data_IF_584382330582
#
_entry.id   IF_584382330582
#
_cell.length_a   1.000
_cell.length_b   1.000
_cell.length_c   1.000
_cell.angle_alpha   90.00
_cell.angle_beta   90.00
_cell.angle_gamma   90.00
#
_symmetry.space_group_name_H-M   'P 1'
#
loop_
_entity.id
_entity.type
_entity.pdbx_description
1 polymer ?
#
# COMPACT_ATOMS: atom_id res chain seq x y z
N UNK A 1 18.13 -12.55 22.71
CA UNK A 1 17.76 -13.18 21.04
C UNK A 1 16.30 -12.22 20.55
N UNK A 2 16.81 -11.66 19.06
CA UNK A 2 15.32 -10.68 18.97
C UNK A 2 14.65 -12.18 18.09
N UNK A 3 14.39 -13.03 17.56
CA UNK A 3 13.73 -13.73 17.11
C UNK A 3 12.16 -13.07 16.74
N UNK A 4 12.24 -12.62 15.54
CA UNK A 4 11.25 -11.75 14.50
C UNK A 4 10.11 -13.04 14.67
N UNK A 5 10.28 -14.61 14.36
CA UNK A 5 9.12 -15.25 13.98
C UNK A 5 8.38 -15.58 15.65
N UNK A 6 8.84 -15.93 16.50
CA UNK A 6 8.41 -15.57 17.80
C UNK A 6 7.51 -14.40 18.11
N UNK A 7 8.38 -13.17 18.11
CA UNK A 7 7.72 -11.92 17.81
C UNK A 7 6.14 -12.04 17.22
N UNK A 8 6.34 -12.10 16.16
CA UNK A 8 5.02 -12.22 15.38
C UNK A 8 3.82 -13.47 15.30
N UNK A 9 4.56 -14.27 16.54
CA UNK A 9 3.41 -15.65 16.29
C UNK A 9 2.94 -15.21 18.05
N UNK A 10 3.85 -14.80 19.29
CA UNK A 10 3.27 -14.37 20.11
C UNK A 10 2.44 -12.77 19.78
N UNK A 11 2.57 -11.78 19.35
CA UNK A 11 1.94 -10.93 18.72
C UNK A 11 0.28 -11.23 18.12
N UNK A 12 0.28 -12.45 17.11
CA UNK A 12 -0.58 -12.85 17.11
C UNK A 12 -1.68 -13.55 17.74
N UNK A 13 -1.46 -14.19 18.96
CA UNK A 13 -1.96 -14.82 20.09
C UNK A 13 -2.53 -13.74 21.35
N UNK A 14 -1.59 -12.73 21.56
CA UNK A 14 -2.35 -11.24 21.78
C UNK A 14 -3.09 -10.75 21.72
N UNK A 15 -3.33 -10.33 19.95
CA UNK A 15 -4.60 -9.84 19.04
C UNK A 15 -5.55 -10.39 19.72
N UNK A 16 -5.28 -12.10 19.13
CA UNK A 16 -6.38 -12.96 19.26
C UNK A 16 -7.29 -12.90 20.22
N UNK A 17 -6.92 -12.86 21.91
CA UNK A 17 -7.25 -12.70 23.05
C UNK A 17 -7.84 -11.11 23.15
N UNK A 18 -7.05 -10.12 22.55
CA UNK A 18 -7.81 -8.95 22.90
C UNK A 18 -9.31 -8.44 22.35
N UNK A 19 -9.02 -9.44 20.89
CA UNK A 19 -10.25 -9.38 19.81
C UNK A 19 -11.59 -10.32 20.47
N UNK A 20 -11.48 -11.23 21.35
CA UNK A 20 -12.65 -12.18 22.09
C UNK A 20 -12.26 -12.96 21.30
N UNK A 21 -11.17 -13.76 20.74
CA UNK A 21 -11.41 -14.72 19.85
C UNK A 21 -10.80 -15.91 21.38
N UNK A 22 -11.43 -17.07 21.37
CA UNK A 22 -11.32 -18.28 22.00
C UNK A 22 -9.91 -19.16 21.50
N UNK A 23 -8.52 -19.57 21.73
CA UNK A 23 -7.83 -19.98 21.35
C UNK A 23 -7.95 -21.60 21.88
N UNK A 24 -8.29 -22.10 20.76
CA UNK A 24 -8.75 -23.56 21.37
C UNK A 24 -7.33 -24.59 20.80
N UNK A 25 -6.77 -24.17 19.71
CA UNK A 25 -5.58 -24.80 18.94
C UNK A 25 -4.60 -23.94 18.94
N UNK A 26 -2.98 -24.31 18.00
CA UNK A 26 -2.15 -23.58 17.85
C UNK A 26 -2.76 -22.72 16.14
N UNK A 27 -2.00 -21.40 16.39
CA UNK A 27 -2.43 -20.98 14.80
C UNK A 27 -1.73 -21.39 13.85
N UNK A 28 -2.40 -21.69 12.86
CA UNK A 28 -1.67 -22.35 11.38
C UNK A 28 -1.69 -21.15 10.44
N UNK A 29 -1.00 -20.67 9.69
CA UNK A 29 -0.60 -19.45 8.79
C UNK A 29 -0.67 -19.99 7.09
N UNK A 30 -2.08 -19.96 7.12
CA UNK A 30 -2.36 -20.37 5.94
C UNK A 30 -1.62 -19.90 4.76
N UNK A 31 -0.71 -18.44 4.51
CA UNK A 31 0.52 -18.46 3.61
C UNK A 31 1.32 -18.21 4.03
N UNK A 32 2.96 -18.60 3.43
CA UNK A 32 4.27 -18.74 3.59
C UNK A 32 4.35 -17.64 3.57
N UNK A 33 4.82 -16.75 3.72
CA UNK A 33 5.83 -15.63 3.98
C UNK A 33 6.59 -15.94 5.54
N UNK A 34 7.83 -14.88 5.09
CA UNK A 34 9.18 -14.23 6.41
C UNK A 34 8.77 -13.00 6.51
N UNK A 35 9.66 -12.07 7.69
CA UNK A 35 9.34 -11.31 7.79
C UNK A 35 10.33 -10.83 8.90
N UNK A 36 11.63 -10.19 8.41
CA UNK A 36 13.08 -9.81 9.02
C UNK A 36 12.97 -8.57 9.57
N UNK A 37 13.52 -8.40 10.69
CA UNK A 37 14.06 -6.98 10.26
C UNK A 37 15.65 -6.98 10.33
N UNK A 38 15.67 -5.61 9.71
CA UNK A 38 17.11 -5.23 9.49
C UNK A 38 17.87 -4.79 10.25
N UNK A 39 19.07 -4.91 10.90
CA UNK A 39 20.32 -3.64 11.72
C UNK A 39 21.51 -4.70 11.86
N UNK A 40 22.17 -3.28 12.35
CA UNK A 40 23.75 -3.81 13.12
C UNK A 40 23.79 -4.98 14.54
N UNK A 41 22.51 -4.78 15.58
CA UNK A 41 22.49 -5.40 16.77
C UNK A 41 21.21 -6.42 17.21
N UNK A 42 21.00 -7.23 16.20
CA UNK A 42 19.79 -8.23 16.53
C UNK A 42 18.74 -8.50 15.39
N UNK A 43 19.64 -7.70 14.22
CA UNK A 43 18.44 -7.85 12.99
C UNK A 43 18.42 -9.80 12.43
N UNK A 44 17.31 -10.19 12.04
CA UNK A 44 17.22 -11.65 11.54
C UNK A 44 17.75 -11.26 10.29
N UNK A 45 18.03 -10.17 9.45
CA UNK A 45 18.58 -9.83 7.93
C UNK A 45 19.68 -8.88 8.10
N UNK A 46 20.13 -9.64 7.33
CA UNK A 46 21.85 -8.30 6.78
C UNK A 46 21.97 -7.97 5.73
N UNK A 47 21.69 -6.57 4.39
CA UNK A 47 22.20 -6.53 3.29
C UNK A 47 23.78 -6.38 3.47
N UNK A 48 24.37 -7.44 2.60
CA UNK A 48 26.11 -7.42 2.82
C UNK A 48 26.68 -6.40 1.75
N UNK A 49 27.83 -6.49 2.10
CA UNK A 49 28.84 -5.57 0.84
C UNK A 49 29.03 -5.93 -0.09
N UNK A 50 28.69 -8.05 -0.11
CA UNK A 50 29.30 -8.32 -1.34
C UNK A 50 27.96 -9.35 -2.09
N UNK A 51 26.90 -8.26 -1.91
CA UNK A 51 25.12 -8.23 -3.04
C UNK A 51 25.17 -9.52 -2.14
N UNK A 52 24.96 -10.09 -1.13
CA UNK A 52 24.41 -11.20 -0.44
C UNK A 52 23.40 -11.24 0.82
N UNK A 53 22.39 -11.58 1.05
CA UNK A 53 21.05 -11.08 1.48
C UNK A 53 21.70 -12.39 2.77
N UNK A 54 22.48 -11.39 4.09
CA UNK A 54 22.17 -12.94 5.34
C UNK A 54 20.86 -13.08 5.97
N UNK A 55 20.56 -13.82 5.88
CA UNK A 55 18.95 -13.89 6.85
C UNK A 55 19.44 -15.51 7.59
N UNK A 56 18.71 -14.91 9.00
CA UNK A 56 18.59 -16.09 10.00
C UNK A 56 17.70 -17.18 10.03
N UNK A 57 17.56 -18.32 9.74
CA UNK A 57 16.82 -19.34 9.95
C UNK A 57 16.89 -20.98 10.86
N UNK A 58 16.22 -21.35 11.43
CA UNK A 58 16.26 -22.25 12.10
C UNK A 58 17.70 -23.39 12.19
N UNK A 59 18.15 -23.21 11.13
CA UNK A 59 18.96 -24.12 10.45
C UNK A 59 20.89 -22.91 10.50
N UNK A 60 20.40 -21.84 11.22
CA UNK A 60 21.26 -21.16 11.42
C UNK A 60 21.27 -20.03 10.18
N UNK A 61 22.40 -19.02 10.12
CA UNK A 61 22.09 -18.19 9.38
C UNK A 61 22.95 -18.75 7.61
N UNK A 62 21.65 -18.34 6.65
CA UNK A 62 22.21 -18.64 5.46
C UNK A 62 22.32 -17.03 4.22
N UNK A 63 23.58 -17.11 3.70
CA UNK A 63 23.18 -16.23 2.82
C UNK A 63 23.09 -16.35 1.16
N UNK A 64 22.23 -15.53 1.06
CA UNK A 64 21.90 -15.99 -0.39
C UNK A 64 21.93 -14.42 -1.63
N UNK A 65 22.12 -14.84 -2.86
CA UNK A 65 22.00 -14.39 -3.47
C UNK A 65 20.64 -13.06 -3.63
N UNK A 66 21.01 -12.00 -4.22
CA UNK A 66 19.43 -11.22 -4.60
C UNK A 66 20.04 -10.26 -5.65
N UNK A 67 18.83 -9.69 -6.19
CA UNK A 67 18.81 -9.27 -7.23
C UNK A 67 18.00 -7.96 -7.11
N UNK A 68 18.04 -6.56 -7.43
CA UNK A 68 17.42 -5.45 -7.32
C UNK A 68 16.91 -5.34 -8.81
N UNK A 69 15.76 -5.32 -8.83
CA UNK A 69 15.15 -4.32 -10.51
C UNK A 69 16.18 -3.51 -10.67
N UNK A 70 16.36 -2.45 -11.65
CA UNK A 70 16.74 -1.30 -12.03
C UNK A 70 16.15 0.17 -11.32
N UNK A 71 14.94 -0.26 -11.82
CA UNK A 71 14.00 1.43 -10.92
C UNK A 71 13.84 0.92 -9.69
N UNK A 72 14.52 -0.04 -8.82
CA UNK A 72 14.70 0.27 -7.49
C UNK A 72 16.09 0.52 -6.90
N UNK A 73 16.80 0.37 -8.22
CA UNK A 73 18.54 0.23 -7.44
C UNK A 73 18.79 1.64 -7.07
N UNK A 74 18.14 2.71 -7.66
CA UNK A 74 18.66 4.18 -6.80
C UNK A 74 17.74 4.59 -5.84
N UNK A 75 17.32 3.63 -5.35
CA UNK A 75 16.45 4.12 -3.98
C UNK A 75 17.03 3.21 -2.91
N UNK A 76 17.64 2.27 -2.93
CA UNK A 76 18.08 1.03 -2.41
C UNK A 76 19.24 1.60 -1.80
N UNK A 77 20.01 2.02 -2.83
CA UNK A 77 21.87 2.67 -3.00
C UNK A 77 21.42 3.64 -2.23
N UNK A 78 20.47 4.75 -2.11
CA UNK A 78 20.47 5.69 -1.74
C UNK A 78 19.77 5.90 0.19
N UNK A 79 19.50 4.72 0.09
CA UNK A 79 18.54 4.23 1.52
C UNK A 79 19.91 4.82 3.50
N UNK A 80 19.12 5.47 4.00
CA UNK A 80 19.83 6.07 5.00
C UNK A 80 19.64 4.71 6.04
N UNK A 81 18.68 4.21 5.77
CA UNK A 81 18.00 3.04 6.82
C UNK A 81 17.26 1.85 5.85
N UNK A 82 17.68 0.89 6.14
CA UNK A 82 16.77 -0.90 5.36
C UNK A 82 16.55 -1.14 6.90
N UNK A 83 15.51 -1.17 6.85
CA UNK A 83 14.37 -1.35 8.19
C UNK A 83 13.83 -2.56 8.50
N UNK A 84 13.47 -3.59 7.00
CA UNK A 84 12.91 -4.71 7.44
C UNK A 84 12.65 -5.13 6.00
N UNK A 85 12.30 -6.70 5.39
CA UNK A 85 11.83 -7.34 4.40
C UNK A 85 11.13 -7.89 4.83
N UNK A 86 9.88 -8.34 3.99
CA UNK A 86 8.96 -9.09 4.40
C UNK A 86 8.95 -10.42 3.08
N UNK A 87 9.05 -11.37 2.99
CA UNK A 87 9.92 -12.28 1.98
C UNK A 87 8.58 -12.95 1.92
N UNK A 88 8.13 -13.48 0.27
CA UNK A 88 6.89 -13.92 0.11
C UNK A 88 7.26 -14.67 -1.10
N UNK A 89 6.50 -16.17 -1.20
CA UNK A 89 6.58 -17.22 -2.44
C UNK A 89 5.64 -16.26 -3.67
N UNK A 90 6.26 -16.34 -4.44
CA UNK A 90 5.21 -15.89 -6.10
C UNK A 90 6.30 -16.30 -7.16
N UNK A 91 5.50 -17.47 -7.88
CA UNK A 91 5.77 -17.92 -9.04
C UNK A 91 6.94 -18.66 -8.90
N UNK A 92 7.42 -19.22 -7.86
CA UNK A 92 8.24 -20.13 -7.59
C UNK A 92 9.19 -19.47 -7.21
N UNK A 93 9.49 -18.59 -6.79
CA UNK A 93 10.30 -17.17 -6.67
C UNK A 93 10.34 -16.34 -4.81
N UNK A 94 11.38 -16.50 -4.37
CA UNK A 94 11.54 -15.40 -3.52
C UNK A 94 11.62 -14.04 -3.74
N UNK A 95 10.34 -13.39 -3.32
CA UNK A 95 10.29 -12.11 -3.32
C UNK A 95 10.14 -11.27 -2.09
N UNK A 96 11.60 -10.30 -2.29
CA UNK A 96 11.88 -9.48 -0.85
C UNK A 96 11.18 -8.08 -1.16
N UNK A 97 10.36 -7.87 -0.41
CA UNK A 97 9.66 -6.30 -0.18
C UNK A 97 10.20 -6.02 1.07
N UNK A 98 10.99 -4.79 0.82
CA UNK A 98 12.25 -4.33 1.47
C UNK A 98 11.30 -2.87 1.74
N UNK A 99 11.63 -2.74 3.18
CA UNK A 99 10.96 -1.25 3.83
C UNK A 99 12.15 -0.23 3.79
N UNK A 100 12.64 0.61 3.06
CA UNK A 100 13.61 1.74 3.30
C UNK A 100 13.30 3.13 3.74
N UNK A 101 14.12 3.72 4.30
CA UNK A 101 13.91 5.53 4.63
C UNK A 101 15.30 5.93 3.75
N UNK A 102 14.42 6.57 2.67
CA UNK A 102 15.69 7.60 1.88
C UNK A 102 15.18 9.11 2.92
N UNK A 103 16.32 9.92 2.96
CA UNK A 103 16.33 11.51 2.61
C UNK A 103 16.04 11.77 1.69
N UNK A 104 14.90 12.69 1.41
CA UNK A 104 14.67 13.67 0.61
C UNK A 104 14.84 15.33 0.81
N UNK A 105 15.88 15.60 -0.14
CA UNK A 105 16.02 17.32 0.52
C UNK A 105 14.77 17.94 0.31
N UNK A 106 15.14 19.24 1.20
CA UNK A 106 13.68 20.07 1.36
C UNK A 106 14.02 21.00 -0.17
N UNK A 107 12.58 20.56 -0.70
CA UNK A 107 12.27 21.60 -2.21
C UNK A 107 12.28 22.89 -1.68
N UNK A 108 13.17 23.71 -2.52
CA UNK A 108 13.16 25.37 -2.66
C UNK A 108 12.38 25.84 -3.94
N UNK A 109 11.10 25.94 -4.09
CA UNK A 109 9.98 26.37 -4.88
C UNK A 109 10.22 27.80 -4.95
N UNK A 110 10.12 28.17 -6.47
CA UNK A 110 10.53 28.85 -7.22
C UNK A 110 8.78 29.35 -7.64
N UNK A 111 8.28 28.59 -8.24
CA UNK A 111 7.03 28.26 -9.44
C UNK A 111 6.21 27.91 -8.63
N UNK A 112 4.43 28.72 -8.52
CA UNK A 112 3.87 28.27 -8.23
C UNK A 112 2.93 27.84 -8.85
N UNK A 113 2.14 26.64 -8.80
CA UNK A 113 1.20 25.79 -9.54
C UNK A 113 0.00 25.79 -8.76
N UNK A 114 -0.87 26.28 -9.62
CA UNK A 114 -2.42 26.34 -8.58
C UNK A 114 -3.18 25.39 -8.88
N UNK A 115 -3.62 24.49 -8.64
CA UNK A 115 -4.32 23.32 -8.42
C UNK A 115 -6.07 23.46 -7.88
N UNK A 116 -6.86 23.47 -8.61
CA UNK A 116 -8.30 23.19 -8.62
C UNK A 116 -9.26 22.66 -9.03
N UNK A 117 -10.25 22.09 -8.29
CA UNK A 117 -11.33 21.43 -9.29
C UNK A 117 -12.28 22.36 -9.79
N UNK A 118 -12.84 21.25 -10.34
CA UNK A 118 -14.12 22.16 -11.68
C UNK A 118 -15.41 20.57 -11.73
N UNK A 119 -16.72 21.04 -12.12
CA UNK A 119 -17.50 20.42 -12.38
C UNK A 119 -17.19 19.26 -12.92
N UNK A 120 -16.39 18.64 -13.75
CA UNK A 120 -15.91 17.63 -15.32
C UNK A 120 -14.71 17.19 -14.85
N UNK A 121 -13.80 18.43 -14.35
CA UNK A 121 -12.55 17.67 -14.12
C UNK A 121 -11.48 17.27 -12.68
N UNK A 122 -11.17 16.25 -12.68
CA UNK A 122 -11.21 16.36 -10.89
C UNK A 122 -9.78 16.93 -10.64
N UNK A 123 -8.92 17.61 -11.47
CA UNK A 123 -7.63 18.21 -11.44
C UNK A 123 -7.47 19.24 -12.39
N UNK A 124 -7.78 20.41 -12.03
CA UNK A 124 -7.83 21.49 -13.15
C UNK A 124 -6.02 22.22 -12.52
N UNK A 125 -4.84 22.07 -13.57
CA UNK A 125 -3.59 23.02 -13.12
C UNK A 125 -3.44 23.44 -13.77
N UNK A 126 -2.74 25.27 -13.29
CA UNK A 126 -2.26 25.92 -14.33
C UNK A 126 -0.96 26.84 -13.58
N UNK A 127 0.31 26.44 -14.21
CA UNK A 127 1.17 27.32 -14.25
C UNK A 127 2.04 28.66 -13.79
N UNK A 128 3.05 29.19 -14.07
CA UNK A 128 3.13 30.06 -14.07
C UNK A 128 3.45 30.89 -15.21
N UNK A 129 3.36 29.73 -16.67
CA UNK A 129 3.87 30.41 -18.19
C UNK A 129 1.97 30.49 -18.49
N UNK A 130 1.53 30.50 -17.66
CA UNK A 130 -0.10 30.11 -18.06
C UNK A 130 -0.93 29.09 -18.86
N UNK A 131 0.16 27.87 -18.94
CA UNK A 131 -0.78 26.87 -19.03
C UNK A 131 -1.52 26.27 -18.43
N UNK A 132 -2.62 25.47 -18.98
CA UNK A 132 -3.36 24.73 -18.18
C UNK A 132 -3.86 23.70 -18.50
N UNK A 133 -3.30 22.29 -17.31
CA UNK A 133 -3.66 21.26 -17.53
C UNK A 133 -4.99 20.90 -16.88
N UNK A 134 -5.65 19.83 -17.29
CA UNK A 134 -6.65 19.14 -17.28
C UNK A 134 -6.92 17.99 -17.22
N UNK A 135 -7.14 17.23 -16.29
CA UNK A 135 -7.27 16.08 -16.09
C UNK A 135 -8.99 15.38 -15.40
N UNK A 136 -10.03 14.69 -16.64
CA UNK A 136 -11.03 14.36 -16.57
C UNK A 136 -11.10 13.72 -15.35
N UNK A 137 -12.46 13.45 -14.26
CA UNK A 137 -12.70 12.50 -13.70
C UNK A 137 -14.23 11.96 -14.62
N UNK A 138 -14.49 11.99 -15.40
CA UNK A 138 -15.85 12.05 -15.79
C UNK A 138 -16.44 9.99 -15.60
N UNK A 139 -15.29 9.71 -16.33
CA UNK A 139 -15.55 8.29 -16.58
C UNK A 139 -15.68 7.64 -15.25
N UNK A 140 -14.96 7.81 -13.99
CA UNK A 140 -14.83 7.59 -13.05
C UNK A 140 -15.97 8.07 -11.82
N UNK A 141 -16.67 8.77 -12.18
CA UNK A 141 -17.39 9.38 -11.55
C UNK A 141 -18.95 8.62 -12.14
N UNK A 142 -18.76 8.90 -13.28
CA UNK A 142 -20.17 7.72 -13.83
C UNK A 142 -19.98 6.52 -13.67
N UNK A 143 -18.81 5.49 -13.35
CA UNK A 143 -18.83 4.24 -12.87
C UNK A 143 -19.22 4.02 -11.75
N UNK A 144 -18.73 5.07 -10.67
CA UNK A 144 -18.54 5.13 -9.23
C UNK A 144 -20.80 5.80 -9.01
N UNK A 145 -21.23 6.35 -10.29
CA UNK A 145 -22.86 6.45 -9.92
C UNK A 145 -23.19 5.15 -9.67
N UNK A 146 -22.85 4.24 -10.81
CA UNK A 146 -23.52 3.00 -11.11
C UNK A 146 -23.41 2.03 -10.01
N UNK A 147 -22.09 1.92 -9.17
CA UNK A 147 -21.88 1.28 -8.16
C UNK A 147 -22.60 1.88 -7.01
N UNK A 148 -22.62 3.16 -6.67
CA UNK A 148 -23.34 3.49 -5.54
C UNK A 148 -24.88 3.12 -5.36
N UNK A 149 -25.17 3.31 -6.44
CA UNK A 149 -26.95 2.59 -7.00
C UNK A 149 -27.03 1.69 -6.79
N UNK A 150 -26.02 0.12 -6.57
CA UNK A 150 -26.32 -0.99 -6.40
C UNK A 150 -26.11 -0.82 -4.73
N UNK A 151 -25.17 -0.26 -4.65
CA UNK A 151 -24.43 -0.39 -3.02
C UNK A 151 -25.83 -0.03 -1.95
N UNK A 152 -26.59 1.10 -3.06
CA UNK A 152 -27.65 1.43 -1.74
C UNK A 152 -28.94 0.11 -2.01
N UNK A 153 -29.00 -0.37 -3.07
CA UNK A 153 -30.04 -1.16 -3.09
C UNK A 153 -29.55 -2.37 -2.52
N UNK A 154 -28.41 -2.66 -2.37
CA UNK A 154 -27.80 -3.88 -1.64
C UNK A 154 -28.02 -3.60 0.21
N UNK A 155 -27.98 -2.06 0.88
CA UNK A 155 -28.15 -1.55 1.81
C UNK A 155 -29.38 -1.69 2.23
N UNK A 156 -30.60 -1.74 1.70
CA UNK A 156 -31.94 -1.99 1.67
C UNK A 156 -32.35 -3.10 1.85
N UNK A 157 -31.70 -4.39 1.29
CA UNK A 157 -31.93 -5.70 1.42
C UNK A 157 -31.27 -6.40 2.40
N UNK A 158 -29.99 -5.77 3.04
CA UNK A 158 -29.37 -6.27 4.06
C UNK A 158 -30.36 -5.63 5.18
N UNK A 159 -30.70 -4.68 5.32
CA UNK A 159 -31.87 -4.65 6.20
C UNK A 159 -33.15 -5.19 6.52
N UNK A 160 -33.59 -5.44 5.34
CA UNK A 160 -35.15 -6.19 4.78
C UNK A 160 -34.52 -7.59 5.44
N UNK A 161 -33.89 -8.38 5.16
CA UNK A 161 -32.59 -9.74 5.58
C UNK A 161 -32.29 -9.98 6.93
N UNK A 162 -31.83 -8.07 7.85
CA UNK A 162 -31.80 -8.34 9.70
C UNK A 162 -33.37 -8.49 10.15
N UNK A 163 -34.15 -8.17 9.38
CA UNK A 163 -35.22 -7.61 10.09
C UNK A 163 -36.29 -8.98 10.11
N UNK A 164 -36.17 -9.92 9.11
CA UNK A 164 -36.83 -10.82 9.13
C UNK A 164 -36.07 -12.18 9.63
N UNK A 165 -34.50 -12.15 10.40
CA UNK A 165 -33.84 -12.45 10.78
C UNK A 165 -33.08 -13.94 9.38
N UNK A 166 -33.17 -13.56 8.47
CA UNK A 166 -32.53 -14.29 7.19
C UNK A 166 -31.03 -13.96 7.36
N UNK A 167 -30.20 -14.78 6.60
CA UNK A 167 -29.41 -15.22 6.49
C UNK A 167 -28.64 -13.93 5.07
N UNK A 168 -27.83 -12.82 6.20
CA UNK A 168 -27.52 -12.01 5.26
C UNK A 168 -25.68 -11.72 4.94
N UNK A 169 -24.82 -12.99 5.32
CA UNK A 169 -23.28 -13.49 4.71
C UNK A 169 -23.47 -12.90 3.10
N UNK A 170 -24.02 -13.14 2.21
CA UNK A 170 -24.06 -13.27 0.74
C UNK A 170 -24.26 -11.63 0.44
N UNK A 171 -25.22 -11.30 1.15
CA UNK A 171 -24.86 -9.61 0.95
C UNK A 171 -24.50 -8.48 1.09
N UNK A 172 -23.56 -8.87 2.41
CA UNK A 172 -22.61 -8.37 3.16
C UNK A 172 -21.27 -8.51 2.12
N UNK A 173 -21.25 -9.97 1.69
CA UNK A 173 -19.94 -10.07 0.93
C UNK A 173 -19.66 -9.52 -0.75
N UNK A 174 -20.82 -9.45 -0.57
CA UNK A 174 -20.72 -8.15 -2.36
C UNK A 174 -20.68 -6.90 -2.24
N UNK A 175 -21.27 -6.34 -0.81
CA UNK A 175 -21.11 -5.03 -0.17
C UNK A 175 -19.49 -4.70 -0.28
N UNK A 176 -18.97 -5.86 0.69
CA UNK A 176 -17.30 -5.74 1.09
C UNK A 176 -16.72 -5.84 -0.61
N UNK A 177 -17.23 -6.15 -1.55
CA UNK A 177 -16.28 -6.26 -3.01
C UNK A 177 -16.87 -5.15 -3.63
N UNK A 178 -17.89 -4.69 -3.93
CA UNK A 178 -18.14 -3.27 -4.21
C UNK A 178 -17.60 -2.45 -3.65
N UNK A 179 -17.17 -2.34 -2.14
CA UNK A 179 -16.40 -1.34 -1.47
C UNK A 179 -14.97 -1.73 -2.15
N UNK A 180 -14.20 -2.57 -2.02
CA UNK A 180 -12.94 -2.99 -2.49
C UNK A 180 -12.89 -2.49 -3.76
N UNK A 181 -13.46 -2.55 -4.20
CA UNK A 181 -13.90 -2.17 -6.09
C UNK A 181 -13.23 -0.69 -6.92
N UNK A 182 -14.61 -0.10 -5.87
CA UNK A 182 -14.50 1.17 -5.77
C UNK A 182 -12.91 1.99 -5.13
N UNK A 183 -12.68 1.57 -3.73
CA UNK A 183 -11.30 1.52 -3.41
C UNK A 183 -10.22 1.47 -4.45
N UNK A 184 -10.03 0.32 -4.92
CA UNK A 184 -9.08 0.17 -6.09
C UNK A 184 -8.92 1.44 -7.22
N UNK A 185 -10.30 1.41 -7.52
CA UNK A 185 -10.19 2.48 -8.65
C UNK A 185 -9.77 4.13 -7.88
N UNK A 186 -9.96 4.60 -7.12
CA UNK A 186 -9.81 5.62 -6.43
C UNK A 186 -8.44 5.71 -6.61
N UNK A 187 -7.62 4.82 -5.58
CA UNK A 187 -6.44 4.65 -5.42
C UNK A 187 -5.32 4.42 -7.05
N UNK A 188 -6.16 3.86 -8.22
CA UNK A 188 -5.66 3.46 -9.16
C UNK A 188 -5.69 5.24 -10.11
N UNK A 189 -6.54 5.91 -9.78
CA UNK A 189 -6.75 7.29 -10.33
C UNK A 189 -6.04 8.31 -9.65
N UNK A 190 -6.33 8.41 -7.95
CA UNK A 190 -5.10 9.24 -7.57
C UNK A 190 -3.70 8.87 -7.79
N UNK A 191 -3.29 7.73 -8.17
CA UNK A 191 -2.00 7.79 -8.06
C UNK A 191 -1.96 7.98 -9.99
N UNK A 192 -2.31 7.61 -11.08
CA UNK A 192 -2.40 8.44 -12.00
C UNK A 192 -2.57 9.71 -12.70
N UNK A 193 -3.38 10.09 -11.75
CA UNK A 193 -3.44 11.88 -12.23
C UNK A 193 -2.44 12.21 -11.12
N UNK A 194 -2.49 11.91 -9.91
CA UNK A 194 -1.18 12.66 -9.41
C UNK A 194 0.51 12.29 -10.37
N UNK A 195 0.65 11.16 -11.14
CA UNK A 195 2.11 11.16 -11.62
C UNK A 195 1.17 11.76 -12.71
N UNK A 196 0.32 12.05 -13.69
CA UNK A 196 0.28 13.06 -15.34
C UNK A 196 0.71 14.65 -14.33
N UNK A 197 0.27 15.14 -13.13
CA UNK A 197 0.43 16.11 -12.75
C UNK A 197 1.88 16.62 -12.39
N UNK A 198 2.27 15.68 -11.61
CA UNK A 198 4.09 15.94 -11.36
C UNK A 198 4.72 15.80 -12.83
N UNK A 199 4.40 15.24 -13.41
CA UNK A 199 5.46 14.85 -15.04
C UNK A 199 4.89 16.09 -16.04
N UNK A 200 4.13 16.99 -15.49
CA UNK A 200 3.42 18.36 -16.39
C UNK A 200 4.32 19.82 -15.18
N UNK A 201 4.17 19.47 -14.06
CA UNK A 201 4.55 20.30 -13.16
C UNK A 201 6.59 20.84 -13.75
N UNK A 202 6.73 22.48 -13.82
CA UNK A 202 7.84 22.07 -14.13
C UNK A 202 8.97 22.40 -12.51
N UNK A 203 10.10 22.01 -12.94
CA UNK A 203 10.96 21.89 -11.97
C UNK A 203 10.70 23.16 -10.74
N UNK A 204 11.10 22.66 -9.69
CA UNK A 204 11.28 23.50 -8.75
C UNK A 204 9.91 24.19 -8.40
N UNK A 205 9.09 23.62 -8.50
CA UNK A 205 7.70 24.27 -8.52
C UNK A 205 7.43 24.03 -6.93
N UNK A 206 5.95 24.45 -6.62
CA UNK A 206 4.70 24.11 -5.15
C UNK A 206 3.62 24.06 -5.76
N UNK A 207 3.67 22.73 -5.69
CA UNK A 207 1.51 22.53 -5.55
C UNK A 207 0.67 23.31 -4.82
N UNK A 208 0.00 24.38 -5.42
CA UNK A 208 -0.62 25.17 -4.42
C UNK A 208 -2.33 24.48 -4.51
N UNK A 209 -2.98 24.36 -3.43
CA UNK A 209 -4.43 23.16 -3.54
C UNK A 209 -5.49 24.82 -3.23
N UNK A 210 -6.48 24.87 -3.25
CA UNK A 210 -7.59 25.66 -2.36
C UNK A 210 -8.14 24.83 -1.40
N UNK A 211 -8.30 25.52 -0.52
CA UNK A 211 -8.40 25.22 1.09
C UNK A 211 -9.96 24.48 1.27
#
# INVERSE_FOLDING_TARGET
>A
MTCTAIRLTAGAYVSAKHNGHKIKKPFRWDKPYAFFLVGKRGGDADFRKNNKLSIWTINGRKKLNYFIPDYFKQYFDNAVLINSIIVKIKNNKLIGYVSLKIEVGEAKPIHPVGVDLNETNAIVAVNPDNEVLFITGLRRKVLNKRISKTIKRLQRKLALKKAESKNTRSVVRTLKRLQGKRARRTKDFCHTATKKLVEWCPENCVVVFEN
#
